data_IF_637764467703
#
_entry.id   IF_637764467703
#
_cell.length_a   1.000
_cell.length_b   1.000
_cell.length_c   1.000
_cell.angle_alpha   90.00
_cell.angle_beta   90.00
_cell.angle_gamma   90.00
#
_symmetry.space_group_name_H-M   'P 1'
#
loop_
_entity.id
_entity.type
_entity.pdbx_description
1 polymer ?
#
# COMPACT_ATOMS: atom_id res chain seq x y z
N UNK A 1 29.44 31.51 74.82
CA UNK A 1 31.29 30.84 74.18
C UNK A 1 30.90 29.92 73.49
N UNK A 2 29.55 28.52 72.75
CA UNK A 2 30.05 27.73 72.35
C UNK A 2 29.34 27.85 70.66
N UNK A 3 28.98 29.35 70.62
CA UNK A 3 27.92 29.33 69.47
C UNK A 3 28.82 30.47 68.16
N UNK A 4 30.11 31.09 68.74
CA UNK A 4 30.45 32.07 67.94
C UNK A 4 32.13 31.34 67.02
N UNK A 5 32.09 29.87 68.03
CA UNK A 5 32.87 29.21 67.04
C UNK A 5 32.34 28.63 65.80
N UNK A 6 31.07 28.41 65.89
CA UNK A 6 29.97 27.51 64.50
C UNK A 6 30.52 28.70 63.42
N UNK A 7 30.33 29.90 64.01
CA UNK A 7 29.92 31.17 62.82
C UNK A 7 31.44 31.43 62.44
N UNK A 8 32.41 31.26 62.55
CA UNK A 8 33.55 31.17 62.11
C UNK A 8 34.23 29.74 61.48
N UNK A 9 33.60 28.80 61.82
CA UNK A 9 34.04 27.44 60.69
C UNK A 9 33.39 27.16 59.15
N UNK A 10 32.00 28.17 59.50
CA UNK A 10 31.43 27.95 58.49
C UNK A 10 31.92 29.25 56.67
N UNK A 11 33.09 29.85 57.67
CA UNK A 11 33.26 31.03 56.45
C UNK A 11 34.36 30.90 55.69
N UNK A 12 35.12 29.63 56.45
CA UNK A 12 36.46 28.88 56.07
C UNK A 12 36.28 27.88 55.09
N UNK A 13 35.36 27.51 55.06
CA UNK A 13 34.68 26.24 53.76
C UNK A 13 34.63 26.62 52.74
N UNK A 14 34.45 28.17 51.99
CA UNK A 14 33.60 29.16 51.11
C UNK A 14 34.60 29.46 50.03
N UNK A 15 36.06 29.49 50.45
CA UNK A 15 36.85 30.20 49.94
C UNK A 15 37.68 29.56 48.85
N UNK A 16 37.38 28.29 48.70
CA UNK A 16 38.02 27.52 47.46
C UNK A 16 37.54 26.90 46.29
N UNK A 17 36.52 27.95 45.92
CA UNK A 17 35.91 27.91 44.51
C UNK A 17 37.07 29.39 43.56
N UNK A 18 38.11 28.64 43.45
CA UNK A 18 38.93 29.32 42.00
C UNK A 18 39.80 28.59 41.61
N UNK A 19 39.29 28.02 40.48
CA UNK A 19 39.92 27.85 39.46
C UNK A 19 41.27 25.95 39.08
N UNK A 20 40.43 25.05 39.49
CA UNK A 20 40.62 23.82 39.09
C UNK A 20 41.09 24.08 37.16
N UNK A 21 42.68 24.46 36.68
CA UNK A 21 43.14 24.43 36.03
C UNK A 21 42.76 22.65 35.04
N UNK A 22 41.86 23.00 34.17
CA UNK A 22 41.42 21.61 33.54
C UNK A 22 42.88 21.68 32.32
N UNK A 23 43.96 21.02 32.98
CA UNK A 23 44.88 20.22 32.20
C UNK A 23 44.03 19.26 31.05
N UNK A 24 43.68 19.99 29.73
CA UNK A 24 43.53 19.54 28.66
C UNK A 24 44.36 18.29 28.76
N UNK A 25 44.40 16.94 29.45
CA UNK A 25 45.23 15.75 28.53
C UNK A 25 44.87 15.82 27.07
N UNK A 26 45.79 15.92 26.65
CA UNK A 26 45.37 15.40 25.11
C UNK A 26 45.44 13.89 24.76
N UNK A 27 44.37 13.15 25.30
CA UNK A 27 43.68 12.57 24.48
C UNK A 27 43.73 12.44 23.18
N UNK A 28 44.34 11.63 22.43
CA UNK A 28 44.16 11.52 21.12
C UNK A 28 42.98 10.79 20.88
N UNK A 29 41.85 11.29 20.92
CA UNK A 29 41.05 10.85 20.23
C UNK A 29 40.72 10.39 18.68
N UNK A 30 41.12 9.05 19.11
CA UNK A 30 41.09 7.91 17.82
C UNK A 30 39.30 8.69 17.29
N UNK A 31 39.86 9.26 16.27
CA UNK A 31 38.58 9.59 15.32
C UNK A 31 37.92 7.86 15.05
N UNK A 32 36.50 7.96 15.24
CA UNK A 32 35.59 6.78 15.10
C UNK A 32 36.04 6.39 13.73
N UNK A 33 36.64 4.92 13.80
CA UNK A 33 37.20 4.18 12.66
C UNK A 33 35.52 4.34 11.17
N UNK A 34 35.63 4.72 10.22
CA UNK A 34 34.92 4.59 9.38
C UNK A 34 34.19 3.22 9.55
N UNK A 35 32.80 3.88 9.78
CA UNK A 35 31.40 2.34 10.09
C UNK A 35 32.18 1.74 9.30
N UNK A 36 31.59 0.44 8.79
CA UNK A 36 31.47 -0.21 7.48
C UNK A 36 30.67 0.06 6.69
N UNK A 37 30.92 0.40 5.25
CA UNK A 37 30.67 1.20 4.20
C UNK A 37 29.04 -0.16 4.42
N UNK A 38 27.62 0.01 4.44
CA UNK A 38 26.63 -0.62 4.04
C UNK A 38 26.68 -1.62 2.97
N UNK A 39 26.87 -3.09 3.22
CA UNK A 39 26.76 -4.20 2.82
C UNK A 39 26.06 -3.85 1.29
N UNK A 40 25.94 -3.51 0.50
CA UNK A 40 24.64 -3.75 -0.80
C UNK A 40 24.12 -4.45 -0.65
N UNK A 41 22.53 -4.37 -1.01
CA UNK A 41 21.32 -5.30 -0.74
C UNK A 41 21.30 -6.29 -2.14
N UNK A 42 21.52 -7.80 -1.41
CA UNK A 42 21.57 -8.56 -2.33
C UNK A 42 20.00 -9.13 -2.31
N UNK A 43 19.24 -8.36 -3.65
CA UNK A 43 17.73 -8.47 -3.70
C UNK A 43 17.61 -10.25 -3.92
N UNK A 44 18.39 -10.99 -4.39
CA UNK A 44 17.61 -12.61 -4.34
C UNK A 44 18.02 -12.95 -2.64
N UNK A 45 18.77 -12.60 -2.04
CA UNK A 45 18.97 -13.39 -0.47
C UNK A 45 17.99 -12.34 -0.08
N UNK A 46 17.33 -11.50 -0.16
CA UNK A 46 16.38 -10.92 0.54
C UNK A 46 15.48 -11.72 0.40
N UNK A 47 14.70 -12.13 -0.98
CA UNK A 47 13.19 -12.68 -1.63
C UNK A 47 13.61 -13.93 -0.82
N UNK A 48 14.77 -14.44 -0.89
CA UNK A 48 14.44 -16.05 -0.93
C UNK A 48 14.41 -16.01 0.57
N UNK A 49 15.22 -15.22 1.59
CA UNK A 49 15.13 -15.63 2.90
C UNK A 49 13.91 -14.97 3.79
N UNK A 50 13.82 -13.59 3.60
CA UNK A 50 12.47 -12.85 4.29
C UNK A 50 11.09 -13.26 4.27
N UNK A 51 10.44 -13.81 2.95
CA UNK A 51 9.13 -14.37 2.97
C UNK A 51 8.58 -14.78 1.75
N UNK A 52 7.41 -15.44 1.66
CA UNK A 52 6.92 -16.63 0.58
C UNK A 52 6.66 -15.64 -0.65
N UNK A 53 8.23 -15.08 -1.51
CA UNK A 53 8.07 -14.45 -2.32
C UNK A 53 8.87 -15.18 -3.42
N UNK A 54 8.72 -16.46 -3.54
CA UNK A 54 9.62 -17.51 -4.48
C UNK A 54 8.99 -17.00 -5.96
N UNK A 55 7.58 -16.60 -6.23
CA UNK A 55 6.91 -16.90 -7.34
C UNK A 55 7.57 -15.70 -7.95
N UNK A 56 7.83 -14.75 -6.78
CA UNK A 56 8.04 -13.46 -7.77
C UNK A 56 9.49 -13.12 -7.93
N UNK A 57 10.08 -14.22 -7.21
CA UNK A 57 11.24 -14.50 -7.39
C UNK A 57 11.62 -14.89 -8.95
N UNK A 58 10.95 -16.05 -8.74
CA UNK A 58 11.11 -17.16 -10.41
C UNK A 58 10.85 -16.48 -11.26
N UNK A 59 10.03 -15.08 -11.44
CA UNK A 59 9.54 -14.35 -12.45
C UNK A 59 10.55 -12.91 -12.62
N UNK A 60 11.40 -13.05 -11.60
CA UNK A 60 12.37 -12.22 -11.77
C UNK A 60 13.73 -12.68 -12.62
N UNK A 61 14.08 -13.92 -12.31
CA UNK A 61 15.07 -15.18 -12.96
C UNK A 61 14.53 -15.36 -14.25
N UNK A 62 13.44 -15.37 -14.61
CA UNK A 62 12.87 -15.80 -16.26
C UNK A 62 12.54 -15.19 -16.91
N UNK A 63 12.36 -13.44 -16.68
CA UNK A 63 12.38 -12.36 -17.44
C UNK A 63 13.65 -11.49 -17.79
N UNK A 64 14.76 -12.29 -16.43
CA UNK A 64 16.02 -11.72 -16.73
C UNK A 64 15.83 -10.43 -16.04
N UNK A 65 15.41 -9.83 -14.86
CA UNK A 65 14.76 -8.23 -14.23
C UNK A 65 15.83 -8.47 -13.45
N UNK A 66 16.43 -9.63 -12.71
CA UNK A 66 16.98 -9.24 -11.35
C UNK A 66 18.20 -8.91 -11.39
N UNK A 67 18.89 -9.45 -12.41
CA UNK A 67 20.03 -8.04 -13.09
C UNK A 67 20.33 -6.68 -13.09
N UNK A 68 19.03 -6.74 -13.79
CA UNK A 68 19.16 -4.75 -14.27
C UNK A 68 18.77 -4.33 -12.52
N UNK A 69 17.98 -4.84 -11.80
CA UNK A 69 17.57 -4.68 -10.47
C UNK A 69 18.65 -4.37 -9.60
N UNK A 70 19.52 -5.80 -9.26
CA UNK A 70 20.15 -5.55 -8.62
C UNK A 70 21.58 -4.84 -9.14
N UNK A 71 22.00 -4.50 -10.57
CA UNK A 71 22.74 -3.24 -11.07
C UNK A 71 22.09 -2.23 -10.42
N UNK A 72 20.95 -1.69 -10.53
CA UNK A 72 20.38 -0.20 -10.01
C UNK A 72 20.61 -0.33 -8.35
N UNK A 73 20.32 -1.22 -7.93
CA UNK A 73 20.69 -1.51 -6.40
C UNK A 73 21.74 -1.16 -5.75
N UNK A 74 23.06 -1.37 -6.43
CA UNK A 74 24.42 -1.14 -6.45
C UNK A 74 24.52 0.12 -6.59
N UNK A 75 24.08 0.82 -7.19
CA UNK A 75 24.47 2.27 -7.16
C UNK A 75 23.95 3.14 -5.85
N UNK A 76 25.17 3.90 -5.83
CA UNK A 76 25.04 5.09 -4.36
C UNK A 76 24.88 6.29 -4.95
N UNK A 77 24.69 6.55 -5.84
CA UNK A 77 24.94 8.44 -6.52
C UNK A 77 23.42 8.92 -6.74
N UNK A 78 22.59 8.90 -5.37
CA UNK A 78 21.35 9.45 -5.52
C UNK A 78 20.16 7.89 -6.59
N UNK A 79 20.76 7.54 -7.41
CA UNK A 79 19.60 7.30 -8.03
C UNK A 79 19.92 4.99 -6.76
N UNK A 80 18.43 5.15 -6.07
CA UNK A 80 17.94 3.79 -5.82
C UNK A 80 17.65 2.69 -6.12
N UNK A 81 16.84 1.86 -5.68
CA UNK A 81 15.76 1.43 -5.98
C UNK A 81 14.76 0.89 -4.75
N UNK A 82 13.75 0.80 -5.18
CA UNK A 82 12.01 0.78 -4.46
C UNK A 82 11.71 -1.01 -5.11
N UNK A 83 11.20 -1.32 -4.74
CA UNK A 83 10.45 -2.74 -5.36
C UNK A 83 9.50 -3.43 -4.48
N UNK A 84 8.27 -3.32 -4.88
CA UNK A 84 7.38 -3.76 -4.22
C UNK A 84 7.08 -5.05 -4.84
N UNK A 85 6.94 -5.89 -3.60
CA UNK A 85 6.71 -7.48 -3.59
C UNK A 85 5.78 -8.46 -3.40
N UNK A 86 5.08 -8.66 -4.72
CA UNK A 86 3.30 -9.45 -4.12
C UNK A 86 3.92 -10.81 -3.27
N UNK A 87 3.31 -11.13 -2.55
CA UNK A 87 3.28 -12.37 -1.41
C UNK A 87 2.56 -13.81 -2.89
N UNK A 88 3.34 -15.18 -2.44
CA UNK A 88 3.10 -16.08 -3.18
C UNK A 88 1.50 -16.37 -3.79
N UNK A 89 0.91 -16.16 -2.29
CA UNK A 89 -0.68 -15.97 -2.27
C UNK A 89 -1.31 -15.25 -3.09
N UNK A 90 -0.71 -13.86 -3.61
CA UNK A 90 -1.25 -12.76 -4.46
C UNK A 90 -1.12 -13.43 -5.83
N UNK A 91 -0.53 -14.00 -6.04
CA UNK A 91 -0.58 -15.02 -7.44
C UNK A 91 -1.52 -15.60 -7.63
N UNK A 92 -1.29 -16.80 -6.58
CA UNK A 92 -2.69 -17.82 -6.59
C UNK A 92 -3.65 -17.05 -6.63
N UNK A 93 -4.56 -16.03 -6.21
CA UNK A 93 -5.70 -15.26 -6.00
C UNK A 93 -5.78 -14.79 -7.33
N UNK A 94 -4.77 -14.15 -7.92
CA UNK A 94 -5.03 -13.44 -9.29
C UNK A 94 -5.62 -14.58 -10.16
N UNK A 95 -7.01 -14.54 -10.59
CA UNK A 95 -7.59 -15.52 -11.17
C UNK A 95 -7.85 -14.90 -12.60
N UNK A 96 -8.36 -13.86 -12.76
CA UNK A 96 -8.10 -12.89 -14.01
C UNK A 96 -8.06 -11.79 -13.52
N UNK A 97 -6.90 -10.85 -14.80
CA UNK A 97 -6.28 -11.62 -15.69
C UNK A 97 -5.13 -12.57 -15.16
N UNK A 98 -4.78 -13.44 -16.73
CA UNK A 98 -3.61 -14.30 -15.81
C UNK A 98 -2.45 -13.83 -16.49
N UNK A 99 -1.63 -13.56 -15.99
CA UNK A 99 0.07 -13.72 -16.40
C UNK A 99 0.48 -14.38 -17.49
N UNK A 100 -0.38 -15.79 -17.28
CA UNK A 100 0.73 -17.01 -18.42
C UNK A 100 0.19 -16.84 -19.92
N UNK A 101 -0.96 -15.73 -20.31
CA UNK A 101 -1.78 -14.82 -20.99
C UNK A 101 -0.63 -14.26 -22.17
N UNK A 102 0.40 -13.40 -20.81
CA UNK A 102 0.76 -12.55 -21.78
C UNK A 102 2.33 -13.25 -22.46
N UNK A 103 3.02 -12.14 -23.39
CA UNK A 103 3.96 -12.69 -24.56
C UNK A 103 5.52 -12.18 -22.93
N UNK A 104 6.37 -12.95 -23.47
CA UNK A 104 7.59 -12.39 -22.46
C UNK A 104 7.76 -11.21 -22.39
N UNK A 105 8.13 -10.20 -23.45
CA UNK A 105 7.98 -8.83 -23.33
C UNK A 105 7.15 -7.83 -22.72
N UNK A 106 5.61 -8.42 -22.43
CA UNK A 106 4.73 -7.95 -21.70
C UNK A 106 4.99 -8.46 -19.70
N UNK A 107 5.16 -9.51 -19.99
CA UNK A 107 5.92 -10.38 -18.80
C UNK A 107 7.10 -9.52 -17.86
N UNK A 108 7.93 -9.36 -18.38
CA UNK A 108 8.95 -8.12 -17.92
C UNK A 108 8.46 -6.76 -17.80
N UNK A 109 7.87 -6.33 -18.43
CA UNK A 109 6.91 -4.83 -18.26
C UNK A 109 6.34 -5.03 -16.97
N UNK A 110 5.28 -6.17 -16.98
CA UNK A 110 4.81 -6.19 -15.46
C UNK A 110 5.66 -6.17 -14.31
N UNK A 111 6.66 -7.00 -14.42
CA UNK A 111 7.73 -7.53 -13.62
C UNK A 111 8.52 -6.05 -12.99
N UNK A 112 8.78 -5.52 -13.87
CA UNK A 112 9.65 -4.04 -14.25
C UNK A 112 8.44 -2.93 -13.50
N UNK A 113 7.46 -3.29 -13.94
CA UNK A 113 6.43 -1.89 -13.28
C UNK A 113 5.53 -2.13 -11.92
N UNK A 114 6.43 -3.25 -11.16
CA UNK A 114 6.86 -3.66 -9.40
C UNK A 114 8.12 -2.48 -8.93
N UNK A 115 9.24 -1.79 -10.15
CA UNK A 115 9.86 -1.26 -9.63
C UNK A 115 10.13 0.25 -9.80
N UNK A 116 10.42 0.96 -8.33
CA UNK A 116 10.90 2.52 -9.01
C UNK A 116 11.82 2.56 -9.50
N UNK A 117 12.96 3.61 -10.07
CA UNK A 117 13.93 3.93 -10.49
C UNK A 117 14.67 4.80 -9.02
N UNK A 118 13.99 5.00 -8.01
CA UNK A 118 14.46 5.76 -6.57
C UNK A 118 14.52 4.92 -5.31
N UNK A 119 15.05 5.08 -4.41
CA UNK A 119 14.84 5.17 -3.25
C UNK A 119 13.70 5.71 -2.23
N UNK A 120 12.50 5.01 -2.22
CA UNK A 120 11.60 5.58 -1.37
C UNK A 120 11.41 5.10 0.13
N UNK A 121 11.14 5.67 1.05
CA UNK A 121 11.11 5.30 2.28
C UNK A 121 9.56 5.03 2.74
N UNK A 122 9.41 5.18 3.67
CA UNK A 122 7.59 4.34 4.23
C UNK A 122 6.99 6.24 3.96
N UNK A 123 8.15 7.58 4.19
CA UNK A 123 7.59 8.37 5.02
C UNK A 123 7.22 9.00 3.37
N UNK A 124 8.00 8.78 2.82
CA UNK A 124 7.64 9.44 1.47
C UNK A 124 6.81 8.87 0.52
N UNK A 125 6.34 7.50 0.69
CA UNK A 125 5.06 7.30 -0.21
C UNK A 125 3.75 8.03 0.54
N UNK A 126 3.96 8.53 1.97
CA UNK A 126 3.00 9.59 2.00
C UNK A 126 3.03 10.95 1.22
N UNK A 127 4.20 11.80 0.99
CA UNK A 127 4.53 12.63 0.49
C UNK A 127 3.98 12.53 -1.37
N UNK A 128 4.28 11.20 -2.04
CA UNK A 128 3.90 11.17 -3.03
C UNK A 128 2.14 10.95 -2.98
N UNK A 129 2.00 10.30 -2.32
CA UNK A 129 0.22 10.55 -2.08
C UNK A 129 -0.53 11.50 -2.27
N UNK A 130 0.11 13.26 -2.33
CA UNK A 130 0.30 14.31 -2.99
C UNK A 130 0.52 14.60 -4.03
N UNK A 131 1.64 13.81 -4.91
CA UNK A 131 2.12 14.44 -6.05
C UNK A 131 1.70 14.35 -6.93
N UNK A 132 1.19 12.99 -7.33
CA UNK A 132 0.58 12.29 -8.84
C UNK A 132 0.84 11.14 -8.69
N UNK A 133 0.73 10.43 -9.87
CA UNK A 133 1.74 9.56 -10.31
C UNK A 133 3.67 9.13 -10.74
N UNK A 134 3.65 8.32 -10.16
CA UNK A 134 5.12 7.87 -10.17
C UNK A 134 5.58 6.69 -11.25
N UNK A 135 6.81 7.44 -12.10
CA UNK A 135 7.13 6.30 -13.03
C UNK A 135 8.22 5.12 -12.74
N UNK A 136 7.41 3.94 -12.76
CA UNK A 136 8.17 2.63 -12.66
C UNK A 136 9.37 2.63 -13.64
N UNK A 137 10.18 1.78 -13.02
CA UNK A 137 11.08 0.80 -14.17
C UNK A 137 10.78 0.50 -15.22
N UNK A 138 9.63 0.32 -15.58
CA UNK A 138 8.73 -0.34 -16.92
C UNK A 138 9.38 1.00 -17.46
N UNK A 139 9.01 2.17 -17.60
CA UNK A 139 9.16 3.40 -17.84
C UNK A 139 7.24 4.00 -19.02
N UNK A 140 7.46 5.13 -19.73
CA UNK A 140 6.67 5.22 -20.46
C UNK A 140 5.00 5.31 -19.95
N UNK A 141 4.58 4.69 -20.25
CA UNK A 141 2.98 4.83 -19.43
C UNK A 141 2.44 4.18 -18.23
N UNK A 142 3.85 3.76 -17.71
CA UNK A 142 4.11 2.06 -16.64
C UNK A 142 4.00 3.52 -15.02
N UNK A 143 2.64 4.02 -14.87
CA UNK A 143 2.94 4.57 -13.05
C UNK A 143 2.16 4.14 -12.53
N UNK A 144 2.53 4.57 -11.14
CA UNK A 144 1.74 3.87 -9.88
C UNK A 144 1.65 5.59 -9.25
N UNK A 145 0.58 5.26 -9.01
CA UNK A 145 -0.47 6.41 -7.66
C UNK A 145 -0.16 5.68 -6.22
N UNK A 146 -0.03 6.77 -5.31
CA UNK A 146 -0.11 6.51 -3.97
C UNK A 146 -1.40 6.78 -2.95
N UNK A 147 -1.15 6.46 -2.49
CA UNK A 147 -2.66 6.85 -1.49
C UNK A 147 -2.27 6.84 0.33
N UNK A 148 -2.97 7.72 0.91
CA UNK A 148 -3.07 7.43 2.38
C UNK A 148 -4.10 7.06 3.13
N UNK A 149 -4.52 6.04 3.56
CA UNK A 149 -5.67 5.29 3.91
C UNK A 149 -6.12 5.66 5.25
N UNK A 150 -6.00 5.97 6.00
CA UNK A 150 -6.06 6.25 7.73
C UNK A 150 -3.97 5.53 8.06
N UNK A 151 -3.52 6.21 7.30
CA UNK A 151 -2.12 5.67 8.54
C UNK A 151 -1.31 4.34 7.41
N UNK A 152 -2.52 3.89 6.45
CA UNK A 152 -1.48 2.75 5.65
C UNK A 152 -1.77 3.37 3.97
N UNK A 153 -0.53 3.34 3.46
CA UNK A 153 -0.09 3.66 2.38
C UNK A 153 -0.50 2.37 1.03
N UNK A 154 -1.57 2.75 0.32
CA UNK A 154 -2.05 1.94 -1.11
C UNK A 154 -1.25 2.75 -1.84
N UNK A 155 -1.34 1.47 -2.95
CA UNK A 155 -0.10 1.37 -4.07
C UNK A 155 -1.14 1.48 -5.06
N UNK A 156 -1.69 2.29 -6.59
CA UNK A 156 -2.49 1.64 -7.42
C UNK A 156 -1.84 1.42 -8.74
N UNK A 157 -1.88 0.85 -9.39
CA UNK A 157 -1.86 0.81 -10.78
C UNK A 157 -2.80 1.28 -11.95
N UNK A 158 -4.26 1.86 -11.54
CA UNK A 158 -5.01 1.83 -12.45
C UNK A 158 -6.03 0.72 -12.80
N UNK A 159 -5.56 -0.12 -12.86
CA UNK A 159 -6.37 -1.80 -12.05
C UNK A 159 -5.99 -2.34 -11.26
N UNK A 160 -5.00 -2.23 -10.48
CA UNK A 160 -4.98 -2.69 -9.17
C UNK A 160 -5.11 -2.11 -7.62
N UNK A 161 -5.51 -1.97 -6.90
CA UNK A 161 -5.19 -1.52 -5.88
C UNK A 161 -4.58 -1.89 -4.43
N UNK A 162 -3.48 -1.80 -4.21
CA UNK A 162 -2.76 -2.64 -2.99
C UNK A 162 -2.43 -2.09 -1.84
N UNK A 163 -2.63 -2.59 -0.71
CA UNK A 163 -1.67 -1.80 0.15
C UNK A 163 -0.22 -2.52 0.60
N UNK A 164 0.47 -1.56 0.86
CA UNK A 164 1.59 -1.94 1.56
C UNK A 164 1.81 -3.11 3.05
N UNK A 165 1.99 -3.85 2.60
CA UNK A 165 1.35 -4.58 4.60
C UNK A 165 2.51 -4.90 5.03
N UNK A 166 4.05 -5.10 4.25
CA UNK A 166 5.29 -4.70 5.31
C UNK A 166 6.05 -4.05 4.92
N UNK A 167 7.19 -4.10 5.73
CA UNK A 167 8.49 -3.47 5.05
C UNK A 167 9.44 -4.47 5.16
N UNK A 168 10.10 -5.36 4.13
CA UNK A 168 11.13 -5.89 4.51
C UNK A 168 12.96 -5.67 4.43
N UNK A 169 12.86 -4.81 3.51
CA UNK A 169 14.07 -4.49 3.58
C UNK A 169 13.77 -2.90 3.29
N UNK A 170 14.51 -1.48 4.66
CA UNK A 170 14.50 -0.31 4.04
C UNK A 170 15.61 0.33 4.79
N UNK A 171 16.62 0.45 3.72
CA UNK A 171 17.47 1.36 3.83
C UNK A 171 18.29 1.42 2.84
N UNK A 172 18.64 2.91 2.59
CA UNK A 172 19.26 3.31 1.14
C UNK A 172 20.68 2.81 1.22
N UNK A 173 20.86 2.11 -0.11
CA UNK A 173 20.03 3.00 -1.34
C UNK A 173 18.46 1.81 -1.77
N UNK A 174 18.63 1.07 -1.00
CA UNK A 174 16.86 -0.44 -1.77
C UNK A 174 15.57 -0.31 -0.46
N UNK A 175 14.90 0.10 -1.12
CA UNK A 175 13.73 -0.49 -0.27
C UNK A 175 13.35 -1.45 -0.82
N UNK A 176 13.02 -2.45 -0.02
CA UNK A 176 11.43 -3.78 -0.31
C UNK A 176 10.37 -3.70 0.27
N UNK A 177 9.63 -3.66 -0.52
CA UNK A 177 8.50 -3.63 0.53
C UNK A 177 7.12 -4.75 0.06
N UNK A 178 6.39 -5.44 1.13
CA UNK A 178 5.48 -6.18 1.26
C UNK A 178 4.38 -5.53 0.50
N UNK A 179 3.54 -6.43 -0.74
CA UNK A 179 2.32 -6.20 -1.19
C UNK A 179 1.56 -7.10 -1.28
N UNK A 180 0.05 -7.04 -1.04
CA UNK A 180 -1.18 -8.36 -1.19
C UNK A 180 -1.78 -8.54 -2.00
N UNK A 181 -0.96 -7.75 -3.41
CA UNK A 181 -1.85 -8.01 -4.53
C UNK A 181 -0.94 -7.96 -5.47
N UNK A 182 -0.66 -8.18 -6.54
CA UNK A 182 0.17 -8.27 -7.61
C UNK A 182 -0.10 -6.70 -8.68
N UNK A 183 0.73 -6.16 -8.61
CA UNK A 183 0.43 -4.71 -9.74
C UNK A 183 0.75 -5.01 -10.79
N UNK A 184 -0.78 -4.56 -11.81
CA UNK A 184 -0.86 -4.48 -12.69
C UNK A 184 -1.36 -3.70 -14.14
N UNK A 185 -0.46 -3.58 -14.44
CA UNK A 185 -0.75 -2.14 -15.53
C UNK A 185 -1.83 -2.06 -16.56
N UNK A 186 -2.00 -0.86 -16.07
CA UNK A 186 -3.38 -0.66 -17.29
C UNK A 186 -3.04 -0.70 -18.55
N UNK A 187 -2.06 -0.31 -18.98
CA UNK A 187 -1.66 -0.33 -20.67
C UNK A 187 -1.44 -1.72 -21.28
N UNK A 188 -1.26 -3.00 -20.27
CA UNK A 188 -1.05 -4.27 -20.77
C UNK A 188 -2.24 -4.27 -20.67
N UNK A 189 -3.13 -4.41 -19.35
CA UNK A 189 -4.74 -4.92 -19.36
C UNK A 189 -6.13 -4.61 -19.82
N UNK A 190 -5.79 -3.29 -20.14
CA UNK A 190 -7.21 -2.01 -20.29
C UNK A 190 -7.66 -1.79 -18.98
N UNK A 191 -7.98 -0.48 -18.80
CA UNK A 191 -9.04 -0.27 -17.65
C UNK A 191 -9.67 -1.67 -16.87
N UNK A 192 -9.52 -1.25 -15.55
CA UNK A 192 -10.24 -2.47 -14.75
C UNK A 192 -11.93 -2.58 -15.06
N UNK A 193 -11.89 -4.40 -15.45
CA UNK A 193 -13.50 -4.52 -15.54
C UNK A 193 -13.77 -4.60 -14.15
N UNK A 194 -14.82 -3.91 -13.69
CA UNK A 194 -15.43 -4.44 -12.33
C UNK A 194 -16.08 -5.45 -12.59
N UNK A 195 -15.58 -6.64 -11.18
CA UNK A 195 -16.25 -8.08 -11.66
C UNK A 195 -17.37 -8.10 -11.34
N UNK A 196 -18.12 -8.26 -12.83
CA UNK A 196 -19.55 -8.53 -12.81
C UNK A 196 -19.73 -10.04 -12.33
N UNK A 197 -20.20 -9.87 -10.64
CA UNK A 197 -20.56 -11.09 -9.94
C UNK A 197 -20.97 -11.98 -11.02
N UNK A 198 -20.35 -12.75 -10.72
CA UNK A 198 -20.80 -14.21 -11.50
C UNK A 198 -22.71 -14.34 -11.37
N UNK A 199 -23.40 -14.28 -12.55
CA UNK A 199 -24.91 -14.58 -12.61
C UNK A 199 -24.61 -15.58 -11.50
N UNK A 200 -26.13 -15.37 -10.79
CA UNK A 200 -26.30 -16.70 -9.82
C UNK A 200 -26.91 -17.75 -10.66
N UNK A 201 -26.19 -18.95 -10.24
CA UNK A 201 -26.92 -20.22 -10.94
C UNK A 201 -28.19 -20.00 -11.21
N UNK A 202 -28.17 -20.29 -12.40
CA UNK A 202 -29.59 -20.38 -12.52
C UNK A 202 -30.85 -21.31 -12.21
N UNK A 203 -31.95 -20.96 -11.75
CA UNK A 203 -32.64 -22.08 -11.19
C UNK A 203 -33.13 -23.30 -11.80
N UNK A 204 -32.87 -24.56 -11.58
CA UNK A 204 -32.80 -25.93 -12.35
C UNK A 204 -34.07 -25.87 -12.67
N UNK A 205 -34.47 -25.51 -14.20
CA UNK A 205 -35.96 -25.52 -14.45
C UNK A 205 -36.48 -27.37 -14.37
N UNK A 206 -37.28 -27.10 -13.59
CA UNK A 206 -37.96 -28.78 -13.37
C UNK A 206 -38.48 -29.37 -15.04
N UNK A 207 -38.14 -30.04 -15.63
CA UNK A 207 -38.80 -30.61 -16.66
C UNK A 207 -40.50 -31.57 -16.34
N UNK A 208 -41.58 -30.29 -16.99
CA UNK A 208 -42.66 -31.05 -17.00
C UNK A 208 -42.79 -32.32 -18.07
N UNK A 209 -42.74 -33.74 -17.74
CA UNK A 209 -43.42 -34.73 -18.62
C UNK A 209 -45.04 -34.66 -18.98
N UNK A 210 -45.16 -34.75 -20.04
CA UNK A 210 -46.66 -35.11 -20.86
C UNK A 210 -47.55 -36.19 -20.71
N UNK A 211 -48.24 -36.46 -20.50
CA UNK A 211 -49.58 -36.77 -21.73
C UNK A 211 -50.32 -36.79 -20.88
N UNK A 212 -51.91 -36.36 -21.65
CA UNK A 212 -53.34 -36.38 -21.37
C UNK A 212 -54.01 -37.81 -21.43
N UNK A 213 -55.28 -37.96 -21.74
CA UNK A 213 -56.40 -37.17 -21.75
C UNK A 213 -57.82 -37.64 -20.59
N UNK A 214 -58.84 -36.76 -21.01
CA UNK A 214 -60.41 -36.96 -20.66
C UNK A 214 -60.85 -36.46 -19.81
N UNK A 215 -62.34 -35.91 -18.97
CA UNK A 215 -63.48 -35.56 -20.08
C UNK A 215 -64.34 -34.90 -19.31
N UNK A 216 -65.23 -34.58 -20.35
CA UNK A 216 -66.65 -33.55 -19.67
C UNK A 216 -66.95 -32.51 -19.19
N UNK A 217 -67.35 -31.32 -19.55
CA UNK A 217 -68.68 -30.25 -19.50
C UNK A 217 -69.27 -30.13 -18.23
N UNK A 218 -69.27 -28.98 -18.15
CA UNK A 218 -71.14 -27.79 -17.84
C UNK A 218 -70.40 -26.71 -17.65
N UNK A 219 -71.75 -25.89 -18.10
CA UNK A 219 -71.51 -24.60 -18.16
C UNK A 219 -71.92 -23.95 -16.75
N UNK A 220 -72.12 -22.53 -16.37
CA UNK A 220 -72.77 -21.73 -15.90
C UNK A 220 -72.38 -20.47 -15.27
N UNK A 221 -71.90 -19.77 -15.74
CA UNK A 221 -72.53 -17.97 -15.18
C UNK A 221 -72.57 -17.32 -13.97
N UNK A 222 -71.61 -16.36 -13.25
CA UNK A 222 -72.07 -14.90 -13.53
C UNK A 222 -70.80 -14.13 -13.38
N UNK A 223 -70.91 -12.57 -14.37
CA UNK A 223 -70.88 -11.22 -13.76
C UNK A 223 -70.05 -10.46 -13.90
N UNK A 224 -69.62 -9.54 -14.02
CA UNK A 224 -68.46 -8.81 -14.83
C UNK A 224 -68.33 -7.39 -13.66
N UNK A 225 -67.02 -6.58 -13.84
CA UNK A 225 -66.01 -6.17 -13.83
C UNK A 225 -65.71 -4.30 -13.32
N UNK A 226 -64.88 -4.11 -12.52
CA UNK A 226 -63.68 -3.21 -11.96
C UNK A 226 -62.77 -3.51 -11.54
N UNK A 227 -61.47 -2.49 -10.97
CA UNK A 227 -61.15 -1.21 -11.55
C UNK A 227 -59.59 -1.19 -11.33
N UNK A 228 -58.90 -0.61 -12.28
CA UNK A 228 -57.59 -0.52 -12.00
C UNK A 228 -57.16 0.53 -10.75
N UNK A 229 -56.22 0.11 -10.42
CA UNK A 229 -55.31 1.50 -9.45
C UNK A 229 -53.78 0.88 -8.95
N UNK A 230 -53.02 1.39 -9.18
CA UNK A 230 -51.30 0.98 -8.67
C UNK A 230 -51.29 1.27 -7.45
N UNK A 231 -50.28 0.70 -6.40
CA UNK A 231 -49.65 0.77 -5.64
C UNK A 231 -48.01 0.55 -5.57
N UNK A 232 -47.96 2.25 -5.31
CA UNK A 232 -46.48 2.54 -5.29
C UNK A 232 -45.42 2.31 -4.17
N UNK A 233 -44.23 1.89 -3.69
CA UNK A 233 -43.73 1.91 -2.61
C UNK A 233 -42.31 2.16 -3.12
N UNK A 234 -42.17 3.18 -2.51
CA UNK A 234 -40.92 4.16 -1.69
C UNK A 234 -39.85 3.56 -2.08
N UNK A 235 -39.07 4.51 -2.92
CA UNK A 235 -37.73 5.12 -2.43
C UNK A 235 -37.06 6.45 -1.42
N UNK A 236 -36.51 5.69 -0.40
CA UNK A 236 -36.06 6.59 0.10
C UNK A 236 -34.97 7.26 0.31
N UNK A 237 -34.84 8.62 -0.48
CA UNK A 237 -33.50 9.71 -0.70
C UNK A 237 -33.04 10.15 1.06
N UNK A 238 -32.30 9.60 1.79
CA UNK A 238 -31.89 10.82 2.57
C UNK A 238 -30.77 11.92 2.32
N UNK A 239 -31.69 13.33 1.94
CA UNK A 239 -30.44 14.66 1.94
C UNK A 239 -30.20 14.90 2.95
N UNK A 240 -28.96 15.13 3.62
CA UNK A 240 -28.34 16.12 4.73
C UNK A 240 -28.08 17.34 4.00
N UNK A 241 -28.91 18.33 4.74
CA UNK A 241 -29.06 20.06 4.61
C UNK A 241 -27.78 20.32 5.62
N UNK A 242 -26.77 21.17 4.35
CA UNK A 242 -25.90 21.75 5.32
C UNK A 242 -26.23 23.13 5.62
N UNK A 243 -26.56 23.42 7.47
CA UNK A 243 -26.60 24.61 7.79
C UNK A 243 -25.87 25.43 8.26
N UNK A 244 -25.46 26.53 7.63
CA UNK A 244 -24.59 27.98 8.32
C UNK A 244 -25.53 28.54 9.12
N UNK A 245 -24.59 28.65 10.87
CA UNK A 245 -25.39 29.83 11.25
C UNK A 245 -24.12 30.67 12.21
N UNK A 246 -23.80 31.83 11.27
CA UNK A 246 -23.16 32.85 12.08
C UNK A 246 -23.63 33.44 13.21
N UNK A 247 -22.75 33.82 13.97
CA UNK A 247 -23.49 34.69 15.26
C UNK A 247 -22.28 35.17 15.46
N UNK A 248 -22.18 36.45 15.06
CA UNK A 248 -21.13 37.43 15.96
C UNK A 248 -21.61 38.10 17.48
N UNK A 249 -21.04 38.02 17.85
CA UNK A 249 -20.78 38.91 19.89
C UNK A 249 -19.85 39.23 20.02
N UNK A 250 -19.86 40.78 20.39
CA UNK A 250 -18.56 41.39 21.07
C UNK A 250 -18.34 40.96 22.72
N UNK A 251 -17.50 40.69 23.33
CA UNK A 251 -17.18 42.28 24.26
C UNK A 251 -15.96 41.46 25.40
N UNK A 252 -14.96 41.96 25.32
CA UNK A 252 -14.04 42.74 26.99
C UNK A 252 -13.98 41.50 27.61
N UNK A 253 -12.85 41.35 28.40
CA UNK A 253 -11.87 41.80 29.23
C UNK A 253 -10.14 41.00 28.60
#
# INVERSE_FOLDING_TARGET
MKNITYLFATILLMLICSSCNAQKKATLAQSPAPAPEPEPANITHLLDVAGPFHTFLKYLESTNVLGTLQTQANKTDGEGLTLFVPKDDSFTSLKNPSLSNLTDTQLKQVILFHALPHFYSLSDFKNLSKVGPVQTFAGGAYTLNFTDVSGTVQVSSGWSVTKISSSVWSAAPVGVYQIDMVLLPEAIFGPSVPSVAAPPPAPEAHVPAADAPSDDTSDADKGPPATKEPSSSYRVVCSLVFALSGVLLLSVI
#
